data_IF_625784199366
#
_entry.id   IF_625784199366
#
_cell.length_a   1.000
_cell.length_b   1.000
_cell.length_c   1.000
_cell.angle_alpha   90.00
_cell.angle_beta   90.00
_cell.angle_gamma   90.00
#
_symmetry.space_group_name_H-M   'P 1'
#
loop_
_entity.id
_entity.type
_entity.pdbx_description
1 polymer ?
#
# COMPACT_ATOMS: atom_id res chain seq x y z
N UNK A 1 17.67 3.17 -8.76
CA UNK A 1 17.36 4.80 -9.50
C UNK A 1 16.56 4.53 -10.80
N UNK A 2 16.95 3.48 -11.94
CA UNK A 2 17.28 3.54 -13.00
C UNK A 2 15.56 3.04 -12.91
N UNK A 3 15.49 2.05 -12.06
CA UNK A 3 14.22 1.19 -12.15
C UNK A 3 12.99 2.48 -11.58
N UNK A 4 12.88 2.73 -10.86
CA UNK A 4 12.36 3.93 -9.80
C UNK A 4 11.58 4.82 -11.20
N UNK A 5 12.89 5.30 -12.10
CA UNK A 5 12.78 6.00 -13.35
C UNK A 5 11.84 5.62 -14.00
N UNK A 6 11.89 4.47 -14.48
CA UNK A 6 11.56 3.43 -15.50
C UNK A 6 9.41 3.27 -14.63
N UNK A 7 9.62 3.00 -14.16
CA UNK A 7 8.48 2.73 -13.23
C UNK A 7 7.79 4.23 -12.91
N UNK A 8 8.19 5.28 -13.07
CA UNK A 8 7.72 6.52 -13.08
C UNK A 8 7.37 7.14 -14.75
N UNK A 9 8.74 6.27 -15.80
CA UNK A 9 8.25 6.97 -17.11
C UNK A 9 7.52 6.03 -18.17
N UNK A 10 7.82 4.90 -17.73
CA UNK A 10 6.95 3.91 -18.81
C UNK A 10 5.77 3.30 -17.71
N UNK A 11 4.68 3.87 -18.53
CA UNK A 11 3.29 3.34 -17.54
C UNK A 11 2.81 2.52 -18.78
N UNK A 12 3.03 0.94 -18.36
CA UNK A 12 2.55 -0.40 -18.45
C UNK A 12 1.04 -0.26 -17.42
N UNK A 13 0.36 0.40 -16.89
CA UNK A 13 -0.32 0.19 -15.58
C UNK A 13 -1.12 -1.32 -16.24
N UNK A 14 -0.96 -1.50 -14.69
CA UNK A 14 -2.09 -3.63 -14.84
C UNK A 14 -3.41 -2.52 -15.41
N UNK A 15 -4.18 -3.78 -16.32
CA UNK A 15 -5.65 -3.09 -16.45
C UNK A 15 -6.10 -3.06 -15.19
N UNK A 16 -6.57 -1.60 -15.11
CA UNK A 16 -7.60 -1.50 -13.99
C UNK A 16 -6.70 -0.24 -13.21
N UNK A 17 -5.85 -0.82 -13.01
CA UNK A 17 -4.66 0.20 -12.25
C UNK A 17 -4.40 1.62 -12.50
N UNK A 18 -4.83 2.97 -11.61
CA UNK A 18 -4.51 3.95 -11.76
C UNK A 18 -3.38 4.35 -11.14
N UNK A 19 -2.33 4.11 -11.07
CA UNK A 19 -1.02 4.87 -11.22
C UNK A 19 -0.03 6.48 -11.53
N UNK A 20 0.77 6.54 -10.26
CA UNK A 20 1.42 8.07 -11.08
C UNK A 20 2.22 8.50 -9.43
N UNK A 21 3.34 8.66 -10.29
CA UNK A 21 4.63 9.20 -9.36
C UNK A 21 4.65 10.68 -8.67
N UNK A 22 4.67 10.97 -7.85
CA UNK A 22 4.11 12.54 -7.15
C UNK A 22 5.18 12.54 -6.56
N UNK A 23 5.82 13.81 -6.51
CA UNK A 23 7.04 14.50 -6.01
C UNK A 23 7.17 15.58 -4.57
N UNK A 24 5.59 16.13 -4.88
CA UNK A 24 4.91 16.64 -3.44
C UNK A 24 4.09 16.22 -3.18
N UNK A 25 3.75 16.95 -1.89
CA UNK A 25 2.21 16.87 -1.04
C UNK A 25 1.18 17.02 -1.68
N UNK A 26 1.23 18.20 -2.29
CA UNK A 26 -0.14 19.04 -2.95
C UNK A 26 -0.64 17.84 -4.24
N UNK A 27 0.88 17.60 -5.03
CA UNK A 27 0.65 16.42 -6.32
C UNK A 27 -0.05 15.31 -5.77
N UNK A 28 0.43 14.57 -4.54
CA UNK A 28 -0.09 13.71 -4.10
C UNK A 28 -2.05 13.54 -3.64
N UNK A 29 -2.03 14.83 -3.08
CA UNK A 29 -3.53 15.13 -2.45
C UNK A 29 -4.19 15.32 -3.69
N UNK A 30 -3.57 16.05 -4.92
CA UNK A 30 -4.89 15.75 -5.82
C UNK A 30 -5.38 14.64 -6.63
N UNK A 31 -3.40 13.82 -6.95
CA UNK A 31 -4.04 12.57 -7.01
C UNK A 31 -4.82 11.59 -5.91
N UNK A 32 -5.09 11.97 -4.92
CA UNK A 32 -5.90 11.36 -3.77
C UNK A 32 -7.67 11.74 -3.85
N UNK A 33 -7.74 12.88 -4.67
CA UNK A 33 -9.05 13.75 -4.44
C UNK A 33 -9.79 12.91 -5.57
N UNK A 34 -8.88 12.71 -6.85
CA UNK A 34 -8.99 12.70 -8.80
C UNK A 34 -9.74 11.13 -7.92
N UNK A 35 -9.18 10.21 -7.57
CA UNK A 35 -9.76 8.46 -7.30
C UNK A 35 -10.93 8.69 -6.39
N UNK A 36 -10.71 9.26 -5.06
CA UNK A 36 -12.11 9.55 -4.70
C UNK A 36 -13.46 10.29 -5.37
N UNK A 37 -12.84 11.06 -6.52
CA UNK A 37 -13.93 11.52 -7.01
C UNK A 37 -14.41 12.88 -6.14
N UNK A 38 -13.55 13.14 -5.47
CA UNK A 38 -14.19 14.43 -4.00
C UNK A 38 -13.53 15.70 -4.61
N UNK A 39 -14.86 16.52 -5.41
CA UNK A 39 -15.10 17.45 -6.31
C UNK A 39 -15.34 18.60 -5.82
N UNK A 40 -16.13 18.33 -4.37
CA UNK A 40 -16.62 18.97 -3.69
C UNK A 40 -16.13 18.98 -2.00
N UNK A 41 -15.97 20.59 -1.38
CA UNK A 41 -15.83 20.30 0.33
C UNK A 41 -16.37 19.37 1.18
N UNK A 42 -16.49 18.17 1.44
CA UNK A 42 -17.89 17.50 2.14
C UNK A 42 -16.97 16.16 2.62
N UNK A 43 -16.12 14.98 2.19
CA UNK A 43 -15.19 14.08 2.59
C UNK A 43 -14.07 14.15 2.48
N UNK A 44 -13.53 13.98 3.91
CA UNK A 44 -12.17 14.13 4.23
C UNK A 44 -11.85 13.08 3.40
N UNK A 45 -10.30 12.74 3.45
CA UNK A 45 -9.62 11.49 3.26
C UNK A 45 -9.03 11.26 4.58
N UNK A 46 -8.00 9.96 5.14
CA UNK A 46 -7.16 9.88 5.88
C UNK A 46 -6.37 8.88 5.37
N UNK A 47 -4.91 8.88 6.07
CA UNK A 47 -4.17 7.66 5.85
C UNK A 47 -3.67 6.72 7.21
N UNK A 48 -4.08 5.69 6.70
CA UNK A 48 -2.87 4.43 7.27
C UNK A 48 -1.99 3.80 6.94
N UNK A 49 -0.54 3.63 8.35
CA UNK A 49 0.86 3.08 7.82
C UNK A 49 0.82 2.26 9.66
N UNK A 50 1.77 1.99 9.00
CA UNK A 50 2.79 0.94 10.10
C UNK A 50 2.83 1.81 11.08
N UNK A 51 2.62 1.25 12.24
CA UNK A 51 2.47 2.33 13.69
C UNK A 51 4.15 1.01 14.52
N UNK A 52 5.16 1.34 14.95
CA UNK A 52 6.17 0.45 15.42
C UNK A 52 5.85 1.30 16.97
N UNK A 53 5.63 0.32 17.94
CA UNK A 53 5.72 0.52 19.34
C UNK A 53 7.23 -0.08 19.83
N UNK A 54 8.17 0.96 19.73
CA UNK A 54 9.34 0.69 19.92
C UNK A 54 10.29 2.19 20.73
N UNK A 55 11.80 2.50 21.02
CA UNK A 55 12.10 3.12 21.15
C UNK A 55 11.86 4.34 20.06
N UNK A 56 12.64 3.62 18.89
CA UNK A 56 12.80 4.35 17.64
C UNK A 56 11.56 5.09 17.20
N UNK A 57 10.67 4.48 17.16
CA UNK A 57 9.65 4.56 16.16
C UNK A 57 9.93 4.17 15.04
N UNK A 58 10.58 2.99 14.93
CA UNK A 58 11.14 2.45 12.99
C UNK A 58 11.04 1.02 12.97
N UNK A 59 10.97 0.49 11.95
CA UNK A 59 11.10 -0.41 11.34
C UNK A 59 12.97 -1.51 11.91
N UNK A 60 12.29 -2.10 12.03
CA UNK A 60 13.48 -2.67 13.01
C UNK A 60 13.48 -4.20 11.83
N UNK A 61 14.29 -4.67 11.54
CA UNK A 61 14.79 -6.43 10.84
C UNK A 61 15.12 -7.57 11.96
N UNK A 62 13.90 -8.16 11.75
CA UNK A 62 14.16 -9.52 12.58
C UNK A 62 12.78 -10.46 12.46
N UNK A 63 12.67 -11.13 12.71
CA UNK A 63 11.60 -12.26 12.70
C UNK A 63 9.97 -11.56 13.32
N UNK A 64 8.83 -12.07 12.79
CA UNK A 64 7.74 -11.22 12.99
C UNK A 64 6.99 -12.44 13.29
N UNK A 65 5.63 -11.95 14.46
CA UNK A 65 5.35 -13.40 15.01
C UNK A 65 3.48 -12.43 14.44
N UNK A 66 2.58 -13.16 13.60
CA UNK A 66 1.08 -12.45 13.47
C UNK A 66 0.74 -12.75 14.71
N UNK A 67 -0.23 -11.79 15.60
CA UNK A 67 -0.97 -11.78 16.34
C UNK A 67 -2.47 -12.12 16.23
N UNK A 68 -3.38 -12.73 16.84
CA UNK A 68 -4.53 -12.84 16.90
C UNK A 68 -5.80 -11.74 16.51
N UNK A 69 -5.70 -10.91 16.21
CA UNK A 69 -6.36 -9.26 16.03
C UNK A 69 -6.75 -8.81 14.95
N UNK A 70 -6.62 -9.83 13.75
CA UNK A 70 -6.45 -9.47 12.70
C UNK A 70 -8.60 -9.03 11.89
N UNK A 71 -8.26 -7.55 11.54
CA UNK A 71 -9.34 -7.00 11.31
C UNK A 71 -9.49 -6.91 10.00
N UNK A 72 -11.09 -7.09 8.96
CA UNK A 72 -10.61 -6.17 7.70
C UNK A 72 -11.26 -4.88 7.72
N UNK A 73 -10.78 -3.94 6.63
CA UNK A 73 -11.49 -2.92 7.09
C UNK A 73 -11.69 -2.41 5.69
N UNK A 74 -13.71 -2.35 5.73
CA UNK A 74 -14.36 -2.75 4.85
C UNK A 74 -13.67 -1.29 3.69
N UNK A 75 -13.22 -1.46 2.33
CA UNK A 75 -12.87 0.04 1.89
C UNK A 75 -13.56 -0.64 0.40
N UNK A 76 -14.30 0.52 -0.36
CA UNK A 76 -14.87 0.57 -1.68
C UNK A 76 -13.47 0.86 -3.04
N UNK A 77 -13.01 1.65 -1.75
CA UNK A 77 -11.95 2.48 -2.54
C UNK A 77 -10.79 2.71 -1.93
N UNK A 78 -9.24 2.74 -2.09
CA UNK A 78 -8.12 3.10 -1.90
C UNK A 78 -6.98 3.62 -2.26
N UNK A 79 -6.45 4.39 -1.87
CA UNK A 79 -4.69 4.62 -3.02
C UNK A 79 -3.96 4.45 -1.87
N UNK A 80 -2.58 3.25 -2.46
CA UNK A 80 -1.89 3.58 -1.83
C UNK A 80 -0.79 3.84 -2.20
N UNK A 81 0.65 4.42 -1.35
CA UNK A 81 1.58 5.80 -1.34
C UNK A 81 2.66 4.87 -1.11
N UNK A 82 3.94 4.73 -1.98
CA UNK A 82 5.17 3.48 -1.46
C UNK A 82 6.46 4.91 -1.76
N UNK A 83 7.13 4.90 -1.05
CA UNK A 83 8.40 5.73 -0.88
C UNK A 83 9.69 4.74 -2.02
N UNK A 84 9.72 5.31 -2.89
CA UNK A 84 10.64 4.47 -3.95
C UNK A 84 12.36 5.31 -4.12
N UNK A 85 13.29 4.20 -4.52
CA UNK A 85 14.67 4.84 -4.04
C UNK A 85 14.93 5.14 -5.44
N UNK A 86 14.94 6.31 -4.53
CA UNK A 86 14.92 7.55 -5.61
C UNK A 86 15.89 8.52 -4.54
N UNK A 87 16.99 9.49 -5.00
CA UNK A 87 17.83 10.72 -4.32
C UNK A 87 17.29 11.84 -3.40
N UNK A 88 15.87 11.63 -4.29
CA UNK A 88 15.14 12.94 -3.78
C UNK A 88 13.45 12.00 -3.27
N UNK A 89 12.83 12.45 -2.57
CA UNK A 89 11.53 12.10 -2.55
C UNK A 89 10.45 12.17 -3.30
N UNK A 90 10.29 10.89 -3.87
CA UNK A 90 9.28 10.00 -4.61
C UNK A 90 8.37 9.23 -4.82
N UNK A 91 7.31 9.36 -4.71
CA UNK A 91 5.87 8.38 -3.51
C UNK A 91 5.59 7.70 -5.35
N UNK A 92 5.97 6.86 -5.09
CA UNK A 92 4.59 5.80 -6.41
C UNK A 92 3.15 5.82 -5.59
N UNK A 93 2.34 6.17 -6.24
CA UNK A 93 1.15 6.13 -6.12
C UNK A 93 0.25 5.27 -6.83
N UNK A 94 -0.64 4.61 -6.23
CA UNK A 94 -1.35 3.63 -7.04
C UNK A 94 -2.96 3.30 -6.36
N UNK A 95 -3.83 2.67 -7.32
CA UNK A 95 -5.57 2.26 -6.92
C UNK A 95 -5.65 1.35 -8.27
N UNK A 96 -6.39 -0.01 -7.71
CA UNK A 96 -6.26 -0.88 -8.43
C UNK A 96 -7.48 -1.02 -8.24
N UNK A 97 -8.82 -1.21 -9.58
CA UNK A 97 -9.66 -1.08 -9.93
C UNK A 97 -9.62 -2.55 -9.86
N UNK A 98 -10.71 -3.07 -8.80
CA UNK A 98 -10.66 -4.44 -8.46
C UNK A 98 -11.12 -4.96 -6.85
N UNK A 99 -11.46 -6.61 -7.22
CA UNK A 99 -11.59 -6.98 -5.40
C UNK A 99 -10.12 -6.85 -5.09
N UNK A 100 -10.49 -6.01 -3.91
CA UNK A 100 -8.91 -5.95 -3.00
C UNK A 100 -9.68 -6.10 -1.31
N UNK A 101 -8.48 -6.17 -0.48
CA UNK A 101 -9.05 -6.61 1.10
C UNK A 101 -7.77 -5.47 1.99
N UNK A 102 -8.19 -4.69 2.48
CA UNK A 102 -7.39 -3.77 3.53
C UNK A 102 -7.67 -4.61 4.83
N UNK A 103 -6.45 -4.77 5.62
CA UNK A 103 -6.53 -5.49 7.16
C UNK A 103 -5.87 -4.42 8.08
N UNK A 104 -6.05 -4.30 9.07
CA UNK A 104 -4.99 -3.89 10.06
C UNK A 104 -5.06 -5.15 11.37
N UNK A 105 -3.82 -5.60 11.33
CA UNK A 105 -3.15 -6.47 12.69
C UNK A 105 -1.88 -5.70 13.57
N UNK A 106 -1.56 -6.69 14.44
CA UNK A 106 -0.55 -6.57 15.26
C UNK A 106 0.29 -7.16 14.84
N UNK A 107 1.83 -7.16 15.08
CA UNK A 107 2.77 -8.46 14.76
C UNK A 107 3.40 -7.77 15.62
N UNK A 108 4.32 -9.17 16.73
CA UNK A 108 5.12 -8.97 17.58
C UNK A 108 6.24 -9.60 17.13
N UNK A 109 7.37 -8.49 17.02
CA UNK A 109 9.14 -8.90 16.93
C UNK A 109 9.24 -9.76 18.17
N UNK A 110 10.41 -10.73 17.30
CA UNK A 110 11.47 -10.96 18.52
C UNK A 110 12.06 -10.73 19.85
N UNK A 111 12.26 -9.55 19.49
CA UNK A 111 13.10 -8.60 20.58
C UNK A 111 11.54 -8.00 21.49
N UNK A 112 10.38 -8.69 21.30
CA UNK A 112 9.26 -8.11 22.18
C UNK A 112 8.47 -6.99 21.68
N UNK A 113 8.94 -6.29 20.50
CA UNK A 113 8.57 -4.61 20.33
C UNK A 113 6.93 -5.03 19.59
N UNK A 114 6.18 -4.81 19.49
CA UNK A 114 4.67 -4.51 18.60
C UNK A 114 4.20 -4.09 17.64
N UNK A 115 4.05 -4.02 16.67
CA UNK A 115 4.26 -2.93 15.27
C UNK A 115 2.75 -3.30 15.12
N UNK A 116 1.60 -2.56 14.79
CA UNK A 116 0.31 -2.11 14.67
C UNK A 116 0.65 -1.95 12.97
N UNK A 117 0.48 -2.98 11.84
CA UNK A 117 0.89 -2.70 10.68
C UNK A 117 -0.79 -2.78 9.96
N UNK A 118 -0.76 -2.15 8.70
CA UNK A 118 -1.84 -2.41 7.43
C UNK A 118 -1.38 -3.39 6.43
N UNK A 119 -2.35 -4.04 6.29
CA UNK A 119 -2.09 -5.46 5.09
C UNK A 119 -2.85 -5.14 4.15
N UNK A 120 -2.49 -5.04 2.44
CA UNK A 120 -3.11 -5.05 1.21
C UNK A 120 -3.25 -6.74 0.74
N UNK A 121 -4.37 -6.82 0.15
CA UNK A 121 -4.54 -8.16 -0.56
C UNK A 121 -5.45 -7.96 -1.71
N UNK A 122 -4.56 -8.43 -2.75
CA UNK A 122 -4.84 -8.38 -4.19
C UNK A 122 -5.67 -9.17 -4.74
N UNK A 123 -6.75 -9.70 -4.85
CA UNK A 123 -7.27 -11.18 -4.71
C UNK A 123 -7.32 -11.27 -6.24
N UNK A 124 -7.43 -10.38 -7.05
CA UNK A 124 -7.30 -10.73 -8.52
C UNK A 124 -6.35 -10.40 -9.09
N UNK A 125 -5.34 -11.10 -9.85
CA UNK A 125 -3.90 -11.31 -10.00
C UNK A 125 -3.90 -11.58 -11.79
N UNK A 126 -4.84 -11.63 -12.64
CA UNK A 126 -5.10 -12.32 -13.63
C UNK A 126 -4.71 -11.24 -14.47
N UNK A 127 -4.66 -10.00 -14.39
CA UNK A 127 -3.56 -8.93 -15.02
C UNK A 127 -2.45 -8.34 -14.84
N UNK A 128 -2.44 -8.77 -13.70
CA UNK A 128 -0.58 -9.33 -14.07
C UNK A 128 0.82 -9.30 -14.60
N UNK A 129 1.48 -8.50 -14.70
CA UNK A 129 2.90 -9.41 -15.56
C UNK A 129 3.10 -10.19 -15.13
N UNK A 130 3.37 -11.39 -15.92
CA UNK A 130 3.89 -13.04 -15.07
C UNK A 130 5.26 -13.22 -14.51
N UNK A 131 6.39 -12.10 -14.94
CA UNK A 131 7.37 -11.70 -14.47
C UNK A 131 7.39 -11.22 -13.12
N UNK A 132 6.00 -10.29 -12.75
CA UNK A 132 6.08 -9.39 -11.22
C UNK A 132 7.03 -10.29 -10.09
N UNK A 133 7.59 -9.29 -9.54
CA UNK A 133 8.30 -10.40 -8.06
C UNK A 133 7.90 -11.19 -7.48
N UNK A 134 6.02 -10.70 -6.85
CA UNK A 134 4.95 -11.59 -6.22
C UNK A 134 5.40 -12.99 -6.83
N UNK A 135 5.10 -12.85 -7.95
CA UNK A 135 4.74 -14.62 -8.98
C UNK A 135 6.00 -15.46 -8.33
N UNK A 136 7.38 -14.66 -8.16
CA UNK A 136 8.40 -15.40 -8.12
C UNK A 136 8.30 -15.71 -6.71
N UNK A 137 8.06 -14.76 -5.81
CA UNK A 137 8.72 -15.02 -4.35
C UNK A 137 7.67 -15.93 -3.53
N UNK A 138 6.03 -16.22 -4.59
CA UNK A 138 5.17 -17.09 -4.01
C UNK A 138 4.89 -18.14 -4.23
N UNK A 139 5.86 -18.38 -5.74
CA UNK A 139 5.91 -19.65 -6.89
C UNK A 139 4.78 -20.11 -7.11
N UNK A 140 3.37 -19.04 -7.97
CA UNK A 140 2.80 -19.01 -8.55
C UNK A 140 2.29 -18.18 -9.92
N UNK A 141 1.73 -17.85 -10.67
CA UNK A 141 1.43 -17.21 -12.12
C UNK A 141 0.30 -16.61 -11.30
N UNK A 142 -0.28 -14.97 -12.85
CA UNK A 142 -1.14 -14.68 -13.08
C UNK A 142 -2.85 -15.36 -12.76
N UNK A 143 -3.56 -15.22 -11.60
CA UNK A 143 -4.68 -15.43 -11.63
C UNK A 143 -4.82 -16.97 -10.82
N UNK A 144 -3.61 -17.12 -10.64
CA UNK A 144 -3.50 -18.83 -9.61
C UNK A 144 -3.78 -18.34 -8.25
N UNK A 145 -3.89 -16.94 -7.49
CA UNK A 145 -4.42 -16.71 -6.34
C UNK A 145 -3.88 -15.21 -5.91
N UNK A 146 -4.68 -14.90 -4.58
CA UNK A 146 -4.47 -13.67 -4.32
C UNK A 146 -2.90 -13.50 -4.30
N UNK A 147 -2.33 -12.33 -4.00
CA UNK A 147 -1.12 -11.48 -2.97
C UNK A 147 -0.85 -10.67 -2.21
N UNK A 148 -0.91 -11.24 -1.10
CA UNK A 148 -1.14 -9.96 -0.32
C UNK A 148 0.58 -9.51 0.50
N UNK A 149 0.36 -8.02 1.01
CA UNK A 149 2.05 -7.81 1.43
C UNK A 149 1.62 -6.74 2.63
N UNK A 150 2.54 -6.70 3.45
CA UNK A 150 2.34 -5.56 4.40
C UNK A 150 3.21 -4.34 3.98
N UNK A 151 3.02 -2.98 4.97
CA UNK A 151 3.34 -1.97 4.55
C UNK A 151 4.85 -2.15 5.68
N UNK A 152 5.87 -1.57 5.06
CA UNK A 152 6.91 -1.62 5.64
C UNK A 152 7.44 -0.75 6.63
N UNK A 153 6.74 0.08 6.85
CA UNK A 153 6.86 1.40 7.77
C UNK A 153 6.15 2.75 7.34
N UNK A 154 6.71 3.80 7.77
CA UNK A 154 5.84 4.71 8.46
C UNK A 154 5.70 5.75 6.55
N UNK A 155 7.14 5.13 6.02
CA UNK A 155 6.77 5.92 4.57
C UNK A 155 6.04 4.90 3.55
N UNK A 156 5.19 4.00 3.90
CA UNK A 156 4.28 3.51 3.29
C UNK A 156 2.75 3.35 3.25
N UNK A 157 2.17 4.02 3.16
CA UNK A 157 0.84 4.41 3.75
C UNK A 157 -0.29 4.29 2.52
N UNK A 158 -1.55 4.09 3.24
CA UNK A 158 -2.87 3.63 2.45
C UNK A 158 -4.16 4.69 2.61
N UNK A 159 -4.66 5.96 1.70
CA UNK A 159 -5.52 7.00 1.81
C UNK A 159 -6.83 6.14 1.86
N UNK A 160 -7.80 6.85 2.88
CA UNK A 160 -8.94 5.60 2.39
C UNK A 160 -10.18 6.83 2.76
N UNK A 161 -11.53 7.25 2.83
CA UNK A 161 -12.21 7.87 2.92
C UNK A 161 -12.27 8.04 4.21
N UNK A 162 -12.85 9.66 5.10
CA UNK A 162 -13.11 9.29 6.12
C UNK A 162 -13.99 9.25 6.91
N UNK A 163 -15.17 8.60 6.15
CA UNK A 163 -16.20 8.03 6.35
C UNK A 163 -16.46 6.37 6.94
N UNK A 164 -15.06 6.26 6.87
CA UNK A 164 -14.69 4.51 6.93
C UNK A 164 -14.20 4.74 8.29
N UNK A 165 -14.88 3.69 9.53
CA UNK A 165 -14.16 3.02 10.61
C UNK A 165 -13.10 2.28 10.57
N UNK A 166 -12.22 2.76 11.39
CA UNK A 166 -10.72 2.06 11.30
C UNK A 166 -10.44 1.71 12.83
#
# INVERSE_FOLDING_TARGET
MESTLQMCDDFNPIKGEIRKCVTSFDSMLDFVRGIFGLDGFGHGFTFLTTTFYNDSNTAIFQNYTVLDDLREIPIPKMVACHLMEFPYAVYGCHSMVGDRRLFKMSLRGERGDIVETIVVCHLDTSEWEPEHISFKALGFGPGMGPVCHFFPDQTNFVWIPSSISV
#
